data_IF_167883660433
#
_entry.id   IF_167883660433
#
_cell.length_a   1.000
_cell.length_b   1.000
_cell.length_c   1.000
_cell.angle_alpha   90.00
_cell.angle_beta   90.00
_cell.angle_gamma   90.00
#
_symmetry.space_group_name_H-M   'P 1'
#
loop_
_entity.id
_entity.type
_entity.pdbx_description
1 polymer ?
#
# COMPACT_ATOMS: atom_id res chain seq x y z
N UNK A 1 -83.52 -56.48 -6.78
CA UNK A 1 -82.47 -56.08 -6.43
C UNK A 1 -82.35 -56.23 -5.35
N UNK A 2 -81.07 -56.59 -4.58
CA UNK A 2 -80.89 -56.46 -2.97
C UNK A 2 -80.19 -55.57 -3.14
N UNK A 3 -80.44 -55.10 -2.46
CA UNK A 3 -79.87 -53.83 -1.31
C UNK A 3 -78.48 -54.81 -0.68
N UNK A 4 -77.09 -54.32 -1.42
CA UNK A 4 -75.79 -54.36 -0.32
C UNK A 4 -75.90 -53.26 0.40
N UNK A 5 -76.66 -53.79 1.52
CA UNK A 5 -76.17 -52.91 2.57
C UNK A 5 -74.60 -53.37 3.00
N UNK A 6 -73.84 -53.06 2.45
CA UNK A 6 -72.71 -52.80 3.44
C UNK A 6 -72.71 -52.44 5.11
N UNK A 7 -72.11 -53.22 5.93
CA UNK A 7 -72.07 -52.39 6.75
C UNK A 7 -71.53 -50.86 6.70
N UNK A 8 -72.13 -49.72 7.44
CA UNK A 8 -71.35 -48.35 7.80
C UNK A 8 -70.29 -48.90 8.65
N UNK A 9 -69.02 -48.74 8.67
CA UNK A 9 -68.13 -48.52 9.65
C UNK A 9 -67.90 -47.53 9.71
N UNK A 10 -66.82 -47.03 10.66
CA UNK A 10 -66.60 -45.23 11.12
C UNK A 10 -65.27 -45.23 10.39
N UNK A 11 -64.47 -45.99 9.43
CA UNK A 11 -63.58 -46.23 8.56
C UNK A 11 -64.09 -45.60 7.18
N UNK A 12 -65.37 -46.35 6.71
CA UNK A 12 -66.35 -46.05 5.41
C UNK A 12 -66.51 -44.39 5.51
N UNK A 13 -67.55 -44.21 6.78
CA UNK A 13 -67.50 -42.59 7.02
C UNK A 13 -66.61 -41.45 7.08
N UNK A 14 -65.49 -41.66 7.65
CA UNK A 14 -64.28 -41.39 7.76
C UNK A 14 -64.09 -40.99 6.56
N UNK A 15 -63.58 -41.71 5.34
CA UNK A 15 -63.50 -41.82 3.98
C UNK A 15 -64.47 -40.74 2.92
N UNK A 16 -66.03 -41.03 3.77
CA UNK A 16 -66.58 -40.22 2.76
C UNK A 16 -66.65 -38.86 2.91
N UNK A 17 -66.75 -38.76 4.30
CA UNK A 17 -66.28 -36.61 4.77
C UNK A 17 -64.94 -36.36 4.60
N UNK A 18 -64.23 -36.94 4.13
CA UNK A 18 -62.61 -36.50 3.61
C UNK A 18 -63.00 -36.09 2.25
N UNK A 19 -63.78 -37.34 1.42
CA UNK A 19 -63.68 -36.96 -0.19
C UNK A 19 -64.39 -35.62 -0.04
N UNK A 20 -65.59 -35.50 0.74
CA UNK A 20 -66.62 -34.49 0.80
C UNK A 20 -65.36 -32.92 0.90
N UNK A 21 -64.78 -33.15 1.90
CA UNK A 21 -63.65 -32.01 2.61
C UNK A 21 -63.17 -31.84 1.53
N UNK A 22 -62.40 -32.28 0.65
CA UNK A 22 -61.76 -32.64 -0.63
C UNK A 22 -62.32 -32.09 -1.62
N UNK A 23 -63.35 -32.11 -1.81
CA UNK A 23 -63.96 -31.63 -2.91
C UNK A 23 -64.33 -30.28 -2.53
N UNK A 24 -65.27 -29.56 -1.66
CA UNK A 24 -65.52 -28.32 -1.00
C UNK A 24 -63.97 -27.44 -0.93
N UNK A 25 -62.64 -28.23 -0.74
CA UNK A 25 -61.33 -27.14 -0.68
C UNK A 25 -60.94 -27.24 -2.06
N UNK A 26 -61.47 -27.76 -3.06
CA UNK A 26 -61.20 -27.51 -4.63
C UNK A 26 -62.68 -26.68 -4.80
N UNK A 27 -63.52 -26.46 -5.07
CA UNK A 27 -64.52 -25.89 -5.23
C UNK A 27 -64.21 -24.14 -4.40
N UNK A 28 -63.24 -24.35 -3.48
CA UNK A 28 -63.49 -22.67 -2.28
C UNK A 28 -61.92 -22.31 -3.05
N UNK A 29 -61.07 -23.16 -3.57
CA UNK A 29 -59.71 -22.43 -3.97
C UNK A 29 -59.91 -21.61 -5.38
N UNK A 30 -60.65 -22.68 -6.39
CA UNK A 30 -60.99 -21.94 -7.52
C UNK A 30 -61.75 -20.48 -7.22
N UNK A 31 -62.90 -20.40 -6.22
CA UNK A 31 -64.17 -19.74 -5.83
C UNK A 31 -63.12 -18.31 -6.03
N UNK A 32 -62.11 -18.66 -4.79
CA UNK A 32 -61.10 -17.67 -4.17
C UNK A 32 -60.25 -17.03 -5.56
N UNK A 33 -59.80 -17.87 -6.69
CA UNK A 33 -58.81 -17.38 -7.53
C UNK A 33 -60.35 -16.59 -8.03
N UNK A 34 -61.16 -16.91 -9.08
CA UNK A 34 -62.00 -16.06 -9.35
C UNK A 34 -62.30 -14.85 -8.77
N UNK A 35 -62.77 -14.94 -7.65
CA UNK A 35 -62.80 -13.44 -6.55
C UNK A 35 -61.82 -12.53 -6.75
N UNK A 36 -60.51 -13.06 -6.74
CA UNK A 36 -59.47 -12.79 -6.77
C UNK A 36 -59.11 -11.78 -8.25
N UNK A 37 -59.38 -12.19 -8.81
CA UNK A 37 -59.62 -11.95 -10.32
C UNK A 37 -60.27 -10.52 -10.81
N UNK A 38 -61.47 -10.56 -10.04
CA UNK A 38 -62.74 -9.74 -10.12
C UNK A 38 -62.07 -8.38 -9.11
N UNK A 39 -61.72 -8.95 -8.07
CA UNK A 39 -60.75 -7.92 -7.16
C UNK A 39 -59.96 -6.94 -7.61
N UNK A 40 -59.00 -7.84 -8.49
CA UNK A 40 -57.93 -6.98 -9.39
C UNK A 40 -58.75 -6.21 -10.24
N UNK A 41 -59.61 -6.25 -10.97
CA UNK A 41 -60.52 -5.38 -11.98
C UNK A 41 -60.93 -4.58 -11.19
N UNK A 42 -61.88 -4.58 -10.21
CA UNK A 42 -62.29 -3.60 -10.06
C UNK A 42 -61.38 -2.77 -8.93
N UNK A 43 -59.85 -3.32 -8.71
CA UNK A 43 -58.95 -2.25 -7.75
C UNK A 43 -58.53 -1.54 -9.33
N UNK A 44 -58.35 -1.86 -10.15
CA UNK A 44 -57.70 -1.13 -11.58
C UNK A 44 -58.70 0.08 -11.77
N UNK A 45 -60.05 -0.01 -11.89
CA UNK A 45 -61.19 0.87 -12.32
C UNK A 45 -61.14 2.20 -11.03
N UNK A 46 -60.67 1.70 -10.42
CA UNK A 46 -61.40 2.39 -8.44
C UNK A 46 -60.39 3.77 -8.37
N UNK A 47 -60.63 5.05 -8.44
CA UNK A 47 -59.50 6.42 -8.13
C UNK A 47 -59.02 6.06 -7.08
N UNK A 48 -58.04 6.60 -6.66
CA UNK A 48 -56.58 6.72 -5.91
C UNK A 48 -57.62 6.83 -4.33
N UNK A 49 -57.18 6.00 -3.67
CA UNK A 49 -57.84 6.14 -1.95
C UNK A 49 -59.19 5.57 -1.80
N UNK A 50 -59.80 5.45 -2.56
CA UNK A 50 -60.98 4.79 -2.63
C UNK A 50 -61.41 3.12 -2.27
N UNK A 51 -60.38 2.24 -2.58
CA UNK A 51 -60.34 1.08 -2.78
C UNK A 51 -60.59 0.09 -1.31
N UNK A 52 -60.20 0.98 -0.08
CA UNK A 52 -60.67 0.24 1.12
C UNK A 52 -61.95 0.77 1.51
N UNK A 53 -62.83 1.81 1.11
CA UNK A 53 -64.00 2.01 1.31
C UNK A 53 -65.04 0.88 0.62
N UNK A 54 -64.50 1.09 -0.63
CA UNK A 54 -65.34 0.11 -1.59
C UNK A 54 -65.39 -1.31 -0.95
N UNK A 55 -63.96 -2.26 -0.80
CA UNK A 55 -64.03 -3.04 -0.08
C UNK A 55 -64.90 -3.56 1.42
N UNK A 56 -65.19 -2.59 1.61
CA UNK A 56 -65.83 -2.58 3.16
C UNK A 56 -67.61 -2.57 2.47
N UNK A 57 -67.52 -1.53 2.21
CA UNK A 57 -68.92 -1.29 1.97
C UNK A 57 -69.74 -2.18 0.79
N UNK A 58 -69.06 -2.74 0.06
CA UNK A 58 -69.47 -3.52 -1.74
C UNK A 58 -69.33 -4.98 -1.42
N UNK A 59 -68.57 -5.63 -1.22
CA UNK A 59 -67.77 -7.20 -0.55
C UNK A 59 -67.73 -7.19 0.76
N UNK A 60 -67.78 -6.52 1.47
CA UNK A 60 -67.30 -6.92 3.02
C UNK A 60 -66.19 -7.57 3.61
N UNK A 61 -65.11 -7.28 2.57
CA UNK A 61 -63.70 -7.66 2.49
C UNK A 61 -63.15 -7.15 3.28
N UNK A 62 -61.99 -7.53 4.38
CA UNK A 62 -60.69 -7.08 4.76
C UNK A 62 -59.93 -6.68 3.42
N UNK A 63 -58.96 -5.56 4.03
CA UNK A 63 -57.87 -4.83 2.58
C UNK A 63 -56.98 -6.38 2.85
N UNK A 64 -57.08 -7.38 3.55
CA UNK A 64 -55.76 -8.33 3.89
C UNK A 64 -56.57 -9.64 3.39
N UNK A 65 -57.62 -9.83 3.58
CA UNK A 65 -58.54 -11.05 2.47
C UNK A 65 -57.98 -9.94 1.11
N UNK A 66 -59.09 -9.17 0.51
CA UNK A 66 -58.76 -8.93 -0.86
C UNK A 66 -56.91 -9.03 -1.21
N UNK A 67 -56.59 -8.67 -0.37
CA UNK A 67 -54.93 -8.66 -1.05
C UNK A 67 -54.83 -10.20 -1.40
N UNK A 68 -54.86 -11.06 -0.05
CA UNK A 68 -54.30 -13.12 -0.57
C UNK A 68 -55.23 -13.68 -1.58
N UNK A 69 -56.33 -12.73 -1.82
CA UNK A 69 -57.46 -13.71 -2.70
C UNK A 69 -56.43 -13.13 -4.54
N UNK A 70 -56.59 -11.48 -4.50
CA UNK A 70 -55.81 -11.08 -5.67
C UNK A 70 -54.26 -11.80 -5.88
N UNK A 71 -53.24 -11.83 -5.15
CA UNK A 71 -52.55 -12.73 -5.14
C UNK A 71 -52.60 -14.59 -5.77
N UNK A 72 -53.67 -14.97 -5.02
CA UNK A 72 -53.75 -16.31 -5.14
C UNK A 72 -54.21 -16.19 -7.08
N UNK A 73 -54.49 -15.29 -7.37
CA UNK A 73 -55.22 -14.99 -8.83
C UNK A 73 -54.07 -14.74 -9.60
N UNK A 74 -53.32 -13.98 -9.56
CA UNK A 74 -52.04 -13.30 -10.19
C UNK A 74 -50.69 -14.69 -9.98
N UNK A 75 -50.77 -15.10 -9.42
CA UNK A 75 -49.92 -16.55 -9.30
C UNK A 75 -50.35 -17.87 -9.89
N UNK A 76 -51.78 -18.31 -9.37
CA UNK A 76 -52.16 -19.34 -9.65
C UNK A 76 -53.47 -19.20 -11.00
N UNK A 77 -53.79 -18.17 -11.26
CA UNK A 77 -55.42 -17.70 -12.01
C UNK A 77 -54.52 -17.53 -13.76
N UNK A 78 -53.31 -17.30 -13.89
CA UNK A 78 -52.93 -17.34 -15.27
C UNK A 78 -52.23 -18.12 -15.71
N UNK A 79 -52.77 -18.55 -17.13
CA UNK A 79 -52.30 -19.37 -17.65
C UNK A 79 -50.79 -19.87 -18.00
N UNK A 80 -50.16 -18.27 -17.78
CA UNK A 80 -48.62 -18.59 -17.99
C UNK A 80 -47.48 -18.34 -16.59
N UNK A 81 -48.18 -18.80 -15.59
CA UNK A 81 -47.67 -19.16 -14.15
C UNK A 81 -46.63 -20.59 -14.83
N UNK A 82 -45.62 -20.17 -13.67
CA UNK A 82 -44.28 -21.53 -13.94
C UNK A 82 -45.24 -22.70 -13.46
N UNK A 83 -46.53 -23.02 -12.86
CA UNK A 83 -47.08 -24.40 -12.49
C UNK A 83 -47.28 -25.33 -13.99
N UNK A 84 -46.65 -26.04 -14.10
CA UNK A 84 -46.59 -26.92 -15.39
C UNK A 84 -48.37 -27.53 -15.30
N UNK A 85 -48.69 -27.55 -14.52
CA UNK A 85 -50.22 -28.50 -14.69
C UNK A 85 -51.17 -27.84 -13.52
N UNK A 86 -52.25 -27.07 -14.10
CA UNK A 86 -53.74 -27.14 -13.67
C UNK A 86 -54.28 -27.96 -12.36
N UNK A 87 -53.78 -29.81 -12.75
CA UNK A 87 -53.64 -30.53 -11.95
C UNK A 87 -52.64 -30.42 -10.60
N UNK A 88 -51.87 -30.11 -10.66
CA UNK A 88 -51.09 -30.23 -9.61
C UNK A 88 -52.00 -28.87 -8.31
N UNK A 89 -52.74 -28.24 -9.09
CA UNK A 89 -53.16 -26.90 -8.43
C UNK A 89 -54.82 -27.55 -7.59
N UNK A 90 -55.33 -28.90 -8.94
CA UNK A 90 -56.42 -29.24 -8.64
C UNK A 90 -56.24 -30.16 -7.07
N UNK A 91 -55.44 -30.01 -6.43
CA UNK A 91 -55.25 -31.34 -5.10
C UNK A 91 -54.99 -30.11 -4.29
N UNK A 92 -54.93 -29.19 -4.44
CA UNK A 92 -54.84 -27.94 -3.25
C UNK A 92 -56.19 -27.17 -2.83
N UNK A 93 -55.99 -27.62 -1.37
CA UNK A 93 -57.30 -26.71 -0.32
C UNK A 93 -56.78 -25.06 -0.47
N UNK A 94 -57.38 -23.79 -0.28
CA UNK A 94 -57.70 -22.41 -0.49
C UNK A 94 -56.00 -22.09 0.47
N UNK A 95 -56.21 -22.91 1.79
CA UNK A 95 -55.07 -22.61 2.83
C UNK A 95 -54.23 -23.09 2.30
N UNK A 96 -53.73 -24.07 2.00
CA UNK A 96 -52.46 -24.52 1.48
C UNK A 96 -52.12 -24.06 0.34
N UNK A 97 -52.70 -23.18 -1.03
CA UNK A 97 -52.36 -22.15 -2.05
C UNK A 97 -51.70 -20.62 -1.53
N UNK A 98 -52.19 -20.36 0.12
CA UNK A 98 -51.75 -19.28 0.13
C UNK A 98 -50.74 -19.76 0.97
N UNK A 99 -50.33 -20.71 1.70
CA UNK A 99 -49.29 -21.15 2.15
C UNK A 99 -47.67 -20.94 1.27
N UNK A 100 -48.35 -21.51 0.68
CA UNK A 100 -47.22 -21.83 -1.11
C UNK A 100 -47.28 -20.47 -1.44
N UNK A 101 -47.54 -19.44 -1.40
CA UNK A 101 -47.27 -18.27 -1.97
C UNK A 101 -46.02 -17.93 -1.06
N UNK A 102 -45.43 -18.23 0.06
CA UNK A 102 -44.49 -17.90 1.21
C UNK A 102 -43.33 -18.67 0.30
N UNK A 103 -43.21 -19.73 -1.35
CA UNK A 103 -42.45 -20.07 -2.06
C UNK A 103 -42.22 -19.28 -3.01
N UNK A 104 -41.04 -19.04 -3.49
CA UNK A 104 -40.92 -18.47 -4.66
C UNK A 104 -41.38 -19.19 -6.10
N UNK A 105 -42.36 -18.46 -7.08
CA UNK A 105 -42.83 -19.27 -8.47
C UNK A 105 -42.18 -20.08 -8.62
N UNK A 106 -40.28 -19.41 -9.00
CA UNK A 106 -39.70 -20.77 -9.94
C UNK A 106 -39.63 -22.27 -9.26
N UNK A 107 -39.42 -21.52 -7.76
CA UNK A 107 -39.69 -23.10 -6.91
C UNK A 107 -40.54 -23.72 -6.87
N UNK A 108 -41.75 -22.96 -6.46
CA UNK A 108 -43.06 -23.63 -6.16
C UNK A 108 -43.26 -24.80 -6.70
N UNK A 109 -43.52 -25.24 -8.20
CA UNK A 109 -43.71 -26.25 -8.75
C UNK A 109 -42.67 -27.45 -8.32
N UNK A 110 -41.78 -27.46 -8.04
CA UNK A 110 -40.92 -28.70 -7.93
C UNK A 110 -41.09 -29.02 -6.10
N UNK A 111 -41.12 -27.66 -4.80
CA UNK A 111 -41.60 -28.09 -4.05
C UNK A 111 -42.64 -28.71 -3.82
N UNK A 112 -44.11 -28.20 -4.28
CA UNK A 112 -44.94 -28.90 -4.72
C UNK A 112 -44.66 -30.73 -5.31
N UNK A 113 -43.90 -30.91 -6.32
CA UNK A 113 -43.86 -32.23 -6.69
C UNK A 113 -43.31 -33.00 -5.62
N UNK A 114 -42.12 -32.47 -4.38
CA UNK A 114 -41.48 -33.16 -3.90
C UNK A 114 -42.24 -33.53 -2.29
N UNK A 115 -43.87 -32.98 -2.20
CA UNK A 115 -44.21 -32.91 -0.85
C UNK A 115 -45.64 -33.40 -1.17
N UNK A 116 -46.09 -34.51 -0.49
CA UNK A 116 -47.06 -35.38 -0.09
C UNK A 116 -48.18 -34.52 0.24
N UNK A 117 -48.77 -33.47 -0.57
CA UNK A 117 -50.04 -32.44 -0.37
C UNK A 117 -50.84 -32.86 0.26
N UNK A 118 -50.98 -34.73 0.00
CA UNK A 118 -52.64 -34.47 0.36
C UNK A 118 -52.71 -35.46 2.25
N UNK A 119 -51.53 -36.06 2.43
CA UNK A 119 -51.28 -36.38 3.82
C UNK A 119 -50.79 -35.45 5.06
N UNK A 120 -50.34 -34.19 4.32
CA UNK A 120 -49.75 -33.00 5.03
C UNK A 120 -50.80 -32.14 5.68
N UNK A 121 -50.44 -31.76 6.98
CA UNK A 121 -51.64 -30.81 7.49
C UNK A 121 -50.65 -29.81 7.30
N UNK A 122 -51.83 -28.34 7.25
CA UNK A 122 -51.93 -26.93 7.27
C UNK A 122 -50.66 -26.49 7.66
N UNK A 123 -50.29 -26.92 9.24
CA UNK A 123 -49.58 -26.38 10.17
C UNK A 123 -47.98 -27.55 9.61
N UNK A 124 -48.09 -28.79 9.55
CA UNK A 124 -46.77 -29.35 8.77
C UNK A 124 -46.44 -28.23 7.01
N UNK A 125 -47.23 -27.71 6.73
CA UNK A 125 -47.00 -26.92 5.30
C UNK A 125 -46.45 -25.97 5.49
N UNK A 126 -46.81 -25.04 6.64
CA UNK A 126 -46.46 -24.26 7.03
C UNK A 126 -45.14 -23.97 7.32
N UNK A 127 -45.16 -25.32 8.19
CA UNK A 127 -43.46 -25.32 9.04
C UNK A 127 -42.03 -25.62 8.18
N UNK A 128 -42.72 -26.68 7.06
CA UNK A 128 -42.08 -26.88 5.94
C UNK A 128 -41.61 -25.62 4.68
N UNK A 129 -42.75 -24.52 4.30
CA UNK A 129 -42.02 -23.47 3.99
C UNK A 129 -41.62 -22.49 4.73
N UNK A 130 -41.27 -22.55 6.01
CA UNK A 130 -40.55 -21.91 7.28
C UNK A 130 -39.10 -22.29 7.08
N UNK A 131 -38.95 -23.72 7.39
CA UNK A 131 -37.51 -24.12 7.00
C UNK A 131 -37.14 -24.53 6.10
N UNK A 132 -37.83 -24.31 4.86
CA UNK A 132 -36.97 -23.68 3.68
C UNK A 132 -36.73 -22.46 3.49
N UNK A 133 -37.30 -21.60 3.60
CA UNK A 133 -36.93 -20.43 3.88
C UNK A 133 -35.88 -19.40 4.97
N UNK A 134 -35.77 -20.35 5.69
CA UNK A 134 -34.85 -20.35 6.65
C UNK A 134 -33.56 -20.99 6.43
N UNK A 135 -33.67 -22.09 5.60
CA UNK A 135 -32.62 -22.48 5.01
C UNK A 135 -32.02 -21.75 3.47
N UNK A 136 -32.90 -21.03 2.80
CA UNK A 136 -32.55 -20.17 1.76
C UNK A 136 -31.91 -19.10 2.54
N UNK A 137 -32.44 -18.46 3.29
CA UNK A 137 -31.67 -17.15 4.26
C UNK A 137 -30.50 -17.46 4.28
N UNK A 138 -30.29 -18.40 5.28
CA UNK A 138 -28.94 -18.95 5.60
C UNK A 138 -27.80 -19.41 4.57
N UNK A 139 -28.42 -19.99 3.41
CA UNK A 139 -27.48 -20.37 2.42
C UNK A 139 -27.29 -18.89 1.77
N UNK A 140 -28.13 -17.85 1.48
CA UNK A 140 -27.98 -16.52 0.65
C UNK A 140 -26.47 -15.63 1.81
N UNK A 141 -26.73 -16.24 3.14
CA UNK A 141 -25.47 -15.29 4.02
C UNK A 141 -24.61 -15.80 3.75
N UNK A 142 -24.28 -17.42 3.55
CA UNK A 142 -23.16 -17.73 3.44
C UNK A 142 -22.60 -17.78 2.70
N UNK A 143 -23.03 -17.77 1.34
CA UNK A 143 -23.21 -17.48 -0.39
C UNK A 143 -22.47 -15.87 0.13
N UNK A 144 -23.17 -14.90 0.65
CA UNK A 144 -22.70 -13.52 1.22
C UNK A 144 -21.33 -13.42 1.60
N UNK A 145 -20.71 -14.03 2.96
CA UNK A 145 -20.22 -13.84 3.34
C UNK A 145 -18.50 -14.70 2.78
N UNK A 146 -19.07 -15.45 2.17
CA UNK A 146 -18.05 -16.67 1.07
C UNK A 146 -17.33 -15.19 0.25
N UNK A 147 -18.88 -14.51 -0.55
CA UNK A 147 -17.72 -13.80 -1.79
C UNK A 147 -16.87 -12.26 -1.01
N UNK A 148 -17.36 -11.96 -0.19
CA UNK A 148 -16.51 -10.87 0.63
C UNK A 148 -15.16 -11.63 1.23
N UNK A 149 -15.51 -12.74 1.75
CA UNK A 149 -14.21 -13.06 2.07
C UNK A 149 -12.93 -13.90 0.87
N UNK A 150 -13.68 -13.90 -0.19
CA UNK A 150 -12.80 -13.84 -1.63
C UNK A 150 -12.38 -12.93 -1.76
N UNK A 151 -13.54 -11.75 -1.65
CA UNK A 151 -12.84 -10.08 -2.43
C UNK A 151 -11.55 -9.84 -1.08
N UNK A 152 -11.66 -10.10 0.01
CA UNK A 152 -11.03 -9.45 0.94
C UNK A 152 -9.75 -10.21 0.86
N UNK A 153 -9.55 -11.65 0.50
CA UNK A 153 -8.38 -12.76 -0.11
C UNK A 153 -7.41 -11.78 -1.05
N UNK A 154 -8.42 -11.59 -2.80
CA UNK A 154 -7.65 -11.17 -3.51
C UNK A 154 -7.05 -9.90 -3.33
N UNK A 155 -7.78 -8.59 -2.35
CA UNK A 155 -7.24 -7.22 -1.61
C UNK A 155 -5.77 -7.82 -1.27
N UNK A 156 -6.16 -8.56 -0.16
CA UNK A 156 -4.55 -9.15 0.54
C UNK A 156 -3.94 -9.51 -0.19
N UNK A 157 -3.80 -10.32 -1.18
CA UNK A 157 -2.83 -11.05 -2.28
C UNK A 157 -2.06 -9.89 -3.09
N UNK A 158 -3.01 -8.69 -3.25
CA UNK A 158 -2.89 -7.20 -4.30
C UNK A 158 -2.13 -6.76 -3.29
N UNK A 159 -1.86 -6.46 -1.75
CA UNK A 159 -1.27 -5.65 -0.84
C UNK A 159 0.24 -6.27 -0.85
N UNK A 160 0.29 -7.81 -0.18
CA UNK A 160 1.33 -8.67 -0.26
C UNK A 160 2.24 -8.38 -1.54
N UNK A 161 1.52 -9.01 -2.74
CA UNK A 161 2.23 -8.26 -3.97
C UNK A 161 3.18 -6.96 -4.27
N UNK A 162 2.41 -6.01 -3.78
CA UNK A 162 3.11 -4.12 -3.83
C UNK A 162 3.92 -4.35 -2.37
N UNK A 163 4.09 -5.02 -1.34
CA UNK A 163 4.72 -4.75 -0.57
C UNK A 163 5.99 -5.73 -0.15
N UNK A 164 5.84 -6.97 -1.05
CA UNK A 164 6.84 -7.62 -1.61
C UNK A 164 7.82 -6.80 -2.89
N UNK A 165 7.26 -6.09 -3.66
CA UNK A 165 7.92 -4.97 -4.58
C UNK A 165 8.50 -3.78 -4.25
N UNK A 166 7.71 -3.16 -3.31
CA UNK A 166 8.88 -1.72 -2.15
C UNK A 166 9.85 -2.45 -1.61
N UNK A 167 9.69 -3.91 -1.38
CA UNK A 167 10.80 -4.76 -0.45
C UNK A 167 11.79 -4.70 -1.32
N UNK A 168 11.81 -5.08 -2.47
CA UNK A 168 12.51 -5.99 -3.20
C UNK A 168 12.88 -4.08 -3.77
N UNK A 169 12.87 -2.99 -4.42
CA UNK A 169 13.33 -1.76 -4.50
C UNK A 169 13.96 -1.20 -3.26
N UNK A 170 13.40 -1.70 -2.24
CA UNK A 170 14.00 -0.97 -1.19
C UNK A 170 15.54 -1.62 -0.72
N UNK A 171 15.81 -3.02 -0.81
CA UNK A 171 16.71 -3.76 -1.25
C UNK A 171 17.73 -3.32 -2.04
N UNK A 172 16.98 -3.24 -3.41
CA UNK A 172 18.19 -2.35 -4.28
C UNK A 172 18.83 -0.99 -4.06
N UNK A 173 17.80 -0.22 -3.51
CA UNK A 173 17.99 0.90 -2.66
C UNK A 173 19.50 0.97 -1.75
N UNK A 174 19.19 -0.16 -1.22
CA UNK A 174 20.28 -0.19 0.24
C UNK A 174 21.45 -0.70 -0.35
N UNK A 175 21.41 -1.35 -1.65
CA UNK A 175 22.53 -1.92 -2.10
C UNK A 175 23.51 -0.82 -2.63
N UNK A 176 22.64 0.09 -3.81
CA UNK A 176 23.51 1.30 -4.25
C UNK A 176 23.88 2.67 -3.57
N UNK A 177 23.06 2.34 -2.00
CA UNK A 177 23.38 3.40 -0.88
C UNK A 177 25.07 3.02 -0.54
N UNK A 178 24.64 1.42 0.09
CA UNK A 178 26.09 1.08 0.41
C UNK A 178 27.45 1.38 -0.84
N UNK A 179 26.97 1.10 -2.46
CA UNK A 179 28.21 1.07 -2.69
C UNK A 179 28.65 2.91 -2.88
N UNK A 180 27.79 3.30 -2.98
CA UNK A 180 27.94 5.01 -2.66
C UNK A 180 29.23 4.94 -1.66
N UNK A 181 28.16 4.47 -0.89
CA UNK A 181 28.83 4.96 0.87
C UNK A 181 30.49 4.17 0.89
N UNK A 182 30.32 3.19 -0.04
CA UNK A 182 31.69 2.33 0.24
C UNK A 182 33.09 3.41 -0.82
N UNK A 183 32.86 4.27 -2.01
CA UNK A 183 33.25 4.74 -2.81
C UNK A 183 33.59 5.99 -2.21
N UNK A 184 32.57 6.84 -1.47
CA UNK A 184 32.67 8.24 -0.51
C UNK A 184 34.24 7.32 0.24
N UNK A 185 34.04 6.58 1.57
CA UNK A 185 34.91 6.30 2.03
C UNK A 185 36.59 5.89 1.60
N UNK A 186 36.51 5.41 0.39
CA UNK A 186 37.54 5.41 -0.50
C UNK A 186 37.98 7.12 -1.10
N UNK A 187 37.31 7.61 -1.38
CA UNK A 187 37.63 9.05 -1.92
C UNK A 187 37.91 9.69 -0.47
N UNK A 188 37.40 9.51 0.53
CA UNK A 188 37.81 10.01 1.43
C UNK A 188 39.41 10.05 2.50
N UNK A 189 39.76 8.62 2.06
CA UNK A 189 40.63 8.13 2.61
C UNK A 189 41.86 8.66 1.53
N UNK A 190 41.80 8.34 0.50
CA UNK A 190 42.69 8.75 -0.34
C UNK A 190 42.86 10.13 -0.64
N UNK A 191 41.81 11.17 -0.46
CA UNK A 191 42.06 12.51 0.15
C UNK A 191 43.17 12.53 1.26
N UNK A 192 43.26 12.03 2.50
CA UNK A 192 43.56 12.17 3.44
C UNK A 192 44.79 12.04 3.16
N UNK A 193 45.50 10.53 2.63
CA UNK A 193 46.87 10.20 2.44
C UNK A 193 47.22 11.60 1.40
N UNK A 194 46.73 12.19 0.32
CA UNK A 194 47.00 13.16 -0.15
C UNK A 194 47.18 14.36 0.32
N UNK A 195 46.15 14.98 1.08
CA UNK A 195 46.58 16.03 2.42
C UNK A 195 47.73 15.85 2.83
N UNK A 196 47.96 14.91 3.56
CA UNK A 196 48.81 14.24 4.23
C UNK A 196 50.58 14.71 3.69
N UNK A 197 51.04 14.06 2.51
CA UNK A 197 51.74 14.10 1.34
C UNK A 197 52.06 15.46 0.91
N UNK A 198 51.27 16.11 0.75
CA UNK A 198 51.15 17.70 0.40
C UNK A 198 51.39 18.46 1.15
N UNK A 199 51.25 18.07 2.61
CA UNK A 199 51.53 18.58 3.59
C UNK A 199 52.83 18.25 3.43
N UNK A 200 53.72 17.64 3.42
CA UNK A 200 54.85 17.23 4.00
C UNK A 200 55.85 17.59 2.62
N UNK A 201 55.34 17.22 1.91
CA UNK A 201 56.17 18.14 0.63
C UNK A 201 56.55 19.82 1.11
N UNK A 202 55.51 20.24 0.92
CA UNK A 202 55.16 21.74 1.39
C UNK A 202 56.17 22.34 2.59
N UNK A 203 55.87 21.66 3.60
CA UNK A 203 56.61 21.77 4.60
C UNK A 203 58.18 21.80 4.32
N UNK A 204 58.71 20.31 3.63
CA UNK A 204 60.05 20.19 3.49
C UNK A 204 60.65 21.36 1.95
N UNK A 205 59.47 21.58 1.95
CA UNK A 205 59.85 22.71 0.31
C UNK A 205 60.27 24.46 1.38
N UNK A 206 59.43 24.29 2.06
CA UNK A 206 59.76 25.52 3.28
C UNK A 206 60.81 25.43 3.82
N UNK A 207 61.56 24.65 4.43
CA UNK A 207 62.41 24.13 5.12
C UNK A 207 63.85 24.65 4.08
N UNK A 208 63.63 23.92 2.90
CA UNK A 208 65.12 23.73 1.92
C UNK A 208 65.16 25.56 1.46
N UNK A 209 64.35 26.28 1.18
CA UNK A 209 63.75 27.31 0.73
C UNK A 209 65.02 28.50 2.41
N UNK A 210 64.40 27.93 3.38
CA UNK A 210 64.97 29.03 4.57
C UNK A 210 66.76 28.16 4.75
N UNK A 211 66.68 26.90 4.85
CA UNK A 211 68.02 27.03 4.78
C UNK A 211 69.28 27.69 3.49
N UNK A 212 68.50 27.78 2.27
CA UNK A 212 69.40 28.31 1.28
C UNK A 212 69.22 29.94 1.39
N UNK A 213 68.12 31.04 2.31
CA UNK A 213 68.15 31.79 2.43
C UNK A 213 69.38 32.08 3.89
N UNK A 214 69.37 30.83 4.92
CA UNK A 214 70.67 31.33 5.98
C UNK A 214 71.90 31.29 5.25
N UNK A 215 72.14 29.93 4.52
CA UNK A 215 73.34 30.05 4.03
C UNK A 215 73.81 31.48 2.74
N UNK A 216 73.30 31.96 2.17
CA UNK A 216 72.88 33.11 1.18
C UNK A 216 73.43 34.40 2.31
N UNK A 217 72.70 34.31 3.53
CA UNK A 217 72.80 35.46 4.33
C UNK A 217 73.98 35.21 5.38
N UNK A 218 74.56 34.04 5.47
CA UNK A 218 75.79 33.54 5.90
C UNK A 218 77.02 33.93 4.88
N UNK A 219 77.17 34.01 4.25
CA UNK A 219 77.42 34.24 2.68
C UNK A 219 78.27 35.51 2.13
N UNK A 220 76.88 36.32 2.71
CA UNK A 220 76.76 37.68 2.50
C UNK A 220 77.53 38.45 3.72
N UNK A 221 77.17 37.39 4.81
CA UNK A 221 77.73 38.45 6.29
C UNK A 221 79.32 38.03 6.08
N UNK A 222 79.62 37.24 5.92
CA UNK A 222 81.09 36.73 5.64
C UNK A 222 81.83 37.86 4.91
N UNK A 223 81.42 37.90 3.28
CA UNK A 223 81.74 38.82 2.04
C UNK A 223 81.72 40.18 2.65
N UNK A 224 81.21 40.56 3.75
CA UNK A 224 80.58 42.14 3.84
C UNK A 224 81.61 42.36 4.72
N UNK A 225 81.97 41.36 5.90
CA UNK A 225 83.36 41.14 7.25
C UNK A 225 84.67 40.93 6.18
N UNK A 226 84.99 40.34 5.16
CA UNK A 226 86.07 40.57 4.23
C UNK A 226 86.15 41.64 3.99
N UNK A 227 84.95 42.31 2.91
CA UNK A 227 84.97 43.49 2.32
C UNK A 227 85.55 44.93 3.32
N UNK A 228 85.43 44.85 4.88
CA UNK A 228 85.50 45.54 6.04
C UNK A 228 86.72 45.60 6.35
N UNK A 229 87.55 44.30 6.50
CA UNK A 229 88.71 44.17 6.46
C UNK A 229 90.09 44.76 5.64
N UNK A 230 89.63 44.55 4.36
CA UNK A 230 89.99 45.17 3.43
C UNK A 230 89.99 46.57 3.18
N UNK A 231 89.15 47.38 3.21
CA UNK A 231 89.12 48.27 3.26
C UNK A 231 89.61 49.17 4.21
N UNK A 232 89.48 48.76 5.71
CA UNK A 232 90.51 49.02 6.61
C UNK A 232 91.82 48.88 6.72
N UNK A 233 92.25 47.34 5.93
CA UNK A 233 93.57 47.51 5.73
C UNK A 233 94.29 48.23 4.55
N UNK A 234 93.41 48.65 3.61
CA UNK A 234 93.71 49.48 2.07
C UNK A 234 93.89 50.99 3.13
N UNK A 235 93.11 51.59 3.95
CA UNK A 235 93.09 52.75 4.69
C UNK A 235 94.47 53.10 4.98
N UNK A 236 94.14 52.02 6.07
CA UNK A 236 95.56 52.46 7.24
C UNK A 236 97.06 52.11 6.64
N UNK A 237 96.61 51.32 5.78
CA UNK A 237 98.13 50.87 4.34
C UNK A 237 98.38 52.25 3.72
N UNK A 238 97.65 52.98 3.42
CA UNK A 238 97.93 54.08 2.61
C UNK A 238 97.87 55.57 3.73
N UNK A 239 97.42 55.58 4.51
CA UNK A 239 97.88 56.39 5.77
C UNK A 239 99.49 56.33 6.34
N UNK A 240 99.78 55.30 6.68
CA UNK A 240 101.33 54.61 6.38
C UNK A 240 101.92 54.73 5.56
N UNK A 241 101.95 54.79 4.50
CA UNK A 241 102.46 55.06 3.19
C UNK A 241 103.02 57.10 3.48
N UNK A 242 101.63 58.01 3.46
CA UNK A 242 101.85 59.02 3.78
C UNK A 242 102.65 59.52 4.59
N UNK A 243 102.09 59.05 5.75
CA UNK A 243 103.15 59.38 7.08
C UNK A 243 104.65 58.52 6.53
N UNK A 244 105.17 57.64 6.04
CA UNK A 244 106.70 57.23 5.88
C UNK A 244 107.27 58.11 4.35
N UNK A 245 105.86 58.96 3.92
CA UNK A 245 106.39 60.02 2.74
C UNK A 245 107.36 61.44 3.20
N UNK A 246 106.28 61.35 4.29
CA UNK A 246 106.71 62.75 5.64
C UNK A 246 107.69 62.45 6.32
N UNK A 247 107.76 60.99 6.75
CA UNK A 247 108.72 60.95 7.78
C UNK A 247 110.44 60.43 6.66
N UNK A 248 110.38 60.53 5.71
CA UNK A 248 111.38 60.48 4.70
C UNK A 248 112.03 62.02 4.22
N UNK A 249 111.54 62.74 4.55
CA UNK A 249 111.70 64.35 4.35
C UNK A 249 112.29 64.77 5.89
N UNK A 250 112.39 64.44 6.41
CA UNK A 250 113.11 64.62 7.94
C UNK A 250 113.86 63.73 8.54
N UNK A 251 113.94 62.02 8.64
CA UNK A 251 115.14 61.40 8.42
C UNK A 251 115.37 60.16 7.59
N UNK A 252 115.87 60.27 6.84
CA UNK A 252 116.18 59.12 4.91
C UNK A 252 116.52 57.70 5.66
N UNK A 253 117.37 57.90 6.50
CA UNK A 253 117.77 56.57 6.95
C UNK A 253 116.87 55.37 7.67
N UNK A 254 116.43 56.02 8.82
CA UNK A 254 115.25 55.54 9.92
C UNK A 254 114.26 54.76 8.56
N UNK A 255 114.04 55.42 7.69
CA UNK A 255 112.94 55.55 6.76
C UNK A 255 112.92 54.00 5.71
N UNK A 256 114.93 54.31 5.57
CA UNK A 256 114.90 52.70 4.74
C UNK A 256 115.00 51.81 5.33
N UNK A 257 114.73 51.80 6.77
CA UNK A 257 114.39 50.45 7.61
C UNK A 257 112.70 49.95 7.98
N UNK A 258 112.49 51.09 8.13
CA UNK A 258 111.03 51.21 7.50
C UNK A 258 110.01 50.36 6.68
N UNK A 259 110.94 50.78 5.53
CA UNK A 259 110.60 50.13 3.87
C UNK A 259 111.03 48.88 4.07
N UNK A 260 112.43 48.71 4.47
CA UNK A 260 112.58 47.15 4.52
C UNK A 260 111.57 46.21 5.26
N UNK A 261 111.35 46.82 6.42
CA UNK A 261 110.28 45.56 7.01
C UNK A 261 108.76 45.94 6.75
N UNK A 262 108.50 46.56 6.06
CA UNK A 262 107.03 46.53 5.05
C UNK A 262 107.40 45.24 4.27
N UNK A 263 108.34 45.84 3.30
CA UNK A 263 108.36 44.58 2.06
C UNK A 263 108.74 43.66 2.35
N UNK A 264 109.12 43.60 3.56
CA UNK A 264 109.13 41.89 4.38
C UNK A 264 108.06 41.46 4.78
N UNK A 265 107.36 42.27 5.55
CA UNK A 265 105.80 41.76 6.16
C UNK A 265 104.99 41.72 4.86
N UNK A 266 104.65 42.23 3.98
CA UNK A 266 104.14 42.10 2.43
C UNK A 266 104.82 40.76 1.92
N UNK A 267 106.14 40.38 1.74
CA UNK A 267 106.28 39.60 1.47
C UNK A 267 106.22 38.14 1.52
N UNK A 268 106.71 38.27 3.59
CA UNK A 268 106.75 36.74 3.95
C UNK A 268 104.74 36.88 3.92
N UNK A 269 103.70 37.77 4.21
CA UNK A 269 102.44 37.39 4.57
C UNK A 269 102.10 36.53 2.79
N UNK A 270 102.49 37.27 1.71
CA UNK A 270 102.14 36.12 0.34
C UNK A 270 102.58 34.89 0.11
N UNK A 271 103.61 34.71 0.92
CA UNK A 271 103.91 33.36 1.12
C UNK A 271 103.46 32.42 2.38
N UNK A 272 102.95 33.15 3.25
CA UNK A 272 102.29 32.11 4.08
C UNK A 272 100.97 31.87 3.84
N UNK A 273 100.06 31.61 2.80
CA UNK A 273 98.76 31.56 2.80
C UNK A 273 98.41 33.05 1.91
N UNK A 274 98.20 32.76 0.67
CA UNK A 274 96.99 33.12 0.45
C UNK A 274 97.29 31.56 -0.70
#
# INVERSE_FOLDING_TARGET
MGELSGERTPLLIAAEINTIKNQVGKVLLYSAIEIGRRLAEAKSLLPYGEWGRWLEESVSYSKRTATNLIRLFEEYGSQTSALPDRQALADLTYTQGIILLGVPEEERAQFIAELDLENLSTRELQKAVQERNQAAAERDRAVGEKTELQQALVDQGEELTRLSGERDNLLDKVEELNQVKEKSEARVEKLSLDLKSLKQETSAQAINRMSSRLDEAYHKTKANKVAFLYESMDRTFRELLWEMKEFAKQEPESYKIYKDKIVNFLTESLKKEM
#
